data_IF_396368955400
#
_entry.id   IF_396368955400
#
_cell.length_a   1.000
_cell.length_b   1.000
_cell.length_c   1.000
_cell.angle_alpha   90.00
_cell.angle_beta   90.00
_cell.angle_gamma   90.00
#
_symmetry.space_group_name_H-M   'P 1'
#
loop_
_entity.id
_entity.type
_entity.pdbx_description
1 polymer ?
#
# COMPACT_ATOMS: atom_id res chain seq x y z
N UNK A 1 -37.67 64.76 -20.63
CA UNK A 1 -36.67 65.11 -19.69
C UNK A 1 -35.65 64.08 -19.20
N UNK A 2 -36.97 63.15 -18.45
CA UNK A 2 -36.00 61.50 -17.96
C UNK A 2 -35.83 60.42 -19.07
N UNK A 3 -36.68 60.84 -19.86
CA UNK A 3 -35.87 59.65 -20.91
C UNK A 3 -34.08 59.85 -21.66
N UNK A 4 -33.84 61.61 -21.51
CA UNK A 4 -32.70 61.78 -22.45
C UNK A 4 -31.63 61.47 -21.07
N UNK A 5 -31.78 61.36 -19.86
CA UNK A 5 -30.94 60.74 -18.93
C UNK A 5 -31.11 59.74 -18.85
N UNK A 6 -31.56 59.02 -18.99
CA UNK A 6 -31.58 57.60 -19.39
C UNK A 6 -30.52 56.91 -20.54
N UNK A 7 -30.87 57.42 -21.24
CA UNK A 7 -29.69 57.24 -22.67
C UNK A 7 -28.19 57.47 -22.74
N UNK A 8 -28.11 58.93 -21.74
CA UNK A 8 -26.88 58.97 -21.35
C UNK A 8 -26.11 58.27 -20.42
N UNK A 9 -27.05 57.77 -19.58
CA UNK A 9 -26.37 56.65 -18.74
C UNK A 9 -25.79 55.35 -19.41
N UNK A 10 -27.02 54.56 -20.32
CA UNK A 10 -26.60 53.55 -20.88
C UNK A 10 -25.85 53.80 -21.77
N UNK A 11 -25.29 54.69 -22.91
CA UNK A 11 -24.18 55.02 -23.37
C UNK A 11 -22.99 55.18 -22.88
N UNK A 12 -23.08 55.79 -21.50
CA UNK A 12 -21.57 55.42 -21.04
C UNK A 12 -21.12 54.38 -20.03
N UNK A 13 -21.92 53.56 -19.62
CA UNK A 13 -21.98 51.73 -19.92
C UNK A 13 -21.24 51.24 -20.81
N UNK A 14 -21.29 51.44 -21.76
CA UNK A 14 -21.01 50.64 -23.25
C UNK A 14 -19.58 51.26 -23.63
N UNK A 15 -19.35 52.27 -22.95
CA UNK A 15 -17.74 52.90 -23.35
C UNK A 15 -16.51 52.62 -21.90
N UNK A 16 -17.20 51.79 -21.17
CA UNK A 16 -16.38 51.37 -19.89
C UNK A 16 -15.56 50.04 -20.29
N UNK A 17 -13.88 49.76 -20.25
CA UNK A 17 -13.38 48.69 -20.15
C UNK A 17 -13.82 47.56 -19.80
N UNK A 18 -14.00 46.35 -20.73
CA UNK A 18 -14.75 45.26 -19.76
C UNK A 18 -14.44 44.85 -18.94
N UNK A 19 -12.54 44.82 -19.03
CA UNK A 19 -12.20 44.32 -17.67
C UNK A 19 -12.61 45.20 -16.35
N UNK A 20 -12.93 46.24 -16.89
CA UNK A 20 -13.58 47.18 -15.10
C UNK A 20 -14.68 46.66 -15.29
N UNK A 21 -15.85 46.31 -16.17
CA UNK A 21 -17.01 45.94 -15.66
C UNK A 21 -17.18 44.67 -14.98
N UNK A 22 -16.01 43.47 -15.49
CA UNK A 22 -16.03 42.15 -15.32
C UNK A 22 -14.87 42.14 -13.60
N UNK A 23 -14.27 43.43 -13.22
CA UNK A 23 -14.08 43.26 -11.99
C UNK A 23 -14.49 43.90 -10.91
N UNK A 24 -15.82 44.61 -11.25
CA UNK A 24 -17.38 45.00 -10.47
C UNK A 24 -18.19 44.01 -10.16
N UNK A 25 -18.08 43.09 -11.64
CA UNK A 25 -18.97 42.09 -10.90
C UNK A 25 -18.58 40.94 -10.33
N UNK A 26 -17.34 40.11 -10.47
CA UNK A 26 -16.56 39.26 -9.55
C UNK A 26 -16.55 39.14 -8.10
N UNK A 27 -17.30 38.19 -7.86
CA UNK A 27 -16.76 37.92 -6.45
C UNK A 27 -15.31 37.35 -6.03
N UNK A 28 -14.45 37.41 -6.93
CA UNK A 28 -13.04 37.02 -6.26
C UNK A 28 -12.36 38.24 -5.62
N UNK A 29 -11.97 38.23 -4.70
CA UNK A 29 -11.06 38.64 -3.81
C UNK A 29 -9.91 39.34 -4.77
N UNK A 30 -9.77 40.69 -4.44
CA UNK A 30 -8.31 41.06 -5.31
C UNK A 30 -8.77 41.52 -6.67
N UNK A 31 -9.68 40.79 -7.69
CA UNK A 31 -9.93 41.61 -9.34
C UNK A 31 -10.60 43.12 -9.02
N UNK A 32 -11.17 43.43 -8.21
CA UNK A 32 -11.73 44.88 -8.07
C UNK A 32 -10.70 45.73 -7.79
N UNK A 33 -9.43 45.46 -7.28
CA UNK A 33 -8.58 46.53 -7.15
C UNK A 33 -7.79 46.34 -8.69
N UNK A 34 -7.61 45.56 -9.79
CA UNK A 34 -7.65 45.62 -11.13
C UNK A 34 -8.03 46.57 -11.91
N UNK A 35 -8.87 47.73 -11.54
CA UNK A 35 -9.96 48.37 -12.22
C UNK A 35 -9.50 49.71 -12.54
N UNK A 36 -9.23 50.18 -14.28
CA UNK A 36 -8.91 51.75 -14.27
C UNK A 36 -8.93 52.64 -13.32
N UNK A 37 -9.96 52.64 -12.57
CA UNK A 37 -9.84 53.63 -11.22
C UNK A 37 -8.57 54.08 -10.60
N UNK A 38 -8.03 53.19 -10.21
CA UNK A 38 -6.67 53.32 -9.86
C UNK A 38 -5.34 52.88 -10.07
N UNK A 39 -4.09 54.11 -9.92
CA UNK A 39 -3.05 54.02 -10.16
C UNK A 39 -2.20 52.93 -10.80
N UNK A 40 -1.36 53.61 -11.66
CA UNK A 40 -0.71 52.27 -12.66
C UNK A 40 -0.32 51.39 -11.91
N UNK A 41 0.99 51.67 -11.16
CA UNK A 41 1.86 51.37 -10.06
C UNK A 41 1.05 50.41 -8.60
N UNK A 42 -0.30 50.71 -8.28
CA UNK A 42 -1.03 50.02 -7.17
C UNK A 42 -1.76 48.52 -8.12
N UNK A 43 -2.19 49.07 -9.74
CA UNK A 43 -2.65 48.09 -10.49
C UNK A 43 -1.31 46.53 -10.44
N UNK A 44 -0.51 47.02 -10.59
CA UNK A 44 0.96 46.17 -10.94
C UNK A 44 1.03 44.86 -9.40
N UNK A 45 1.14 45.88 -8.37
CA UNK A 45 1.02 45.38 -7.18
C UNK A 45 0.22 44.21 -7.04
N UNK A 46 -0.74 44.59 -6.92
CA UNK A 46 -1.92 43.74 -7.43
C UNK A 46 -2.24 42.61 -8.02
N UNK A 47 -2.10 43.14 -8.97
CA UNK A 47 -1.99 42.21 -10.46
C UNK A 47 -0.79 40.91 -10.02
N UNK A 48 0.10 41.22 -9.29
CA UNK A 48 1.50 40.64 -9.28
C UNK A 48 1.03 39.56 -7.81
N UNK A 49 0.27 40.05 -7.05
CA UNK A 49 -0.07 39.64 -5.88
C UNK A 49 -1.44 38.55 -6.58
N UNK A 50 -2.31 38.77 -7.35
CA UNK A 50 -3.18 37.89 -7.66
C UNK A 50 -2.41 36.88 -8.24
N UNK A 51 -1.08 37.15 -9.55
CA UNK A 51 -0.56 35.72 -10.18
C UNK A 51 -0.23 34.99 -9.00
N UNK A 52 0.66 35.35 -7.84
CA UNK A 52 1.29 34.76 -7.18
C UNK A 52 0.25 34.23 -6.27
N UNK A 53 -1.54 34.28 -5.53
CA UNK A 53 -1.81 33.42 -5.32
C UNK A 53 -2.45 32.56 -5.66
N UNK A 54 -2.78 32.64 -6.99
CA UNK A 54 -3.64 32.04 -7.57
C UNK A 54 -2.29 31.17 -8.26
N UNK A 55 -1.17 31.04 -8.22
CA UNK A 55 -0.07 29.85 -8.53
C UNK A 55 0.01 28.84 -7.48
N UNK A 56 0.19 30.00 -6.36
CA UNK A 56 -0.51 29.05 -4.64
C UNK A 56 -1.21 28.06 -4.95
N UNK A 57 -2.37 28.64 -5.32
CA UNK A 57 -4.00 28.25 -5.20
C UNK A 57 -3.54 26.81 -6.37
N UNK A 58 -3.23 27.31 -7.30
CA UNK A 58 -2.94 25.89 -8.25
C UNK A 58 -2.33 24.97 -7.99
N UNK A 59 -0.56 25.54 -7.26
CA UNK A 59 0.02 24.22 -6.87
C UNK A 59 -0.26 23.30 -5.33
N UNK A 60 -1.12 24.06 -4.54
CA UNK A 60 -1.90 23.49 -3.35
C UNK A 60 -2.70 21.95 -3.77
N UNK A 61 -3.32 22.90 -4.97
CA UNK A 61 -4.40 21.97 -5.08
C UNK A 61 -3.81 20.44 -5.98
N UNK A 62 -2.38 20.82 -6.92
CA UNK A 62 -1.72 19.26 -7.49
C UNK A 62 -1.20 18.71 -6.69
N UNK A 63 -0.87 19.38 -5.69
CA UNK A 63 0.03 18.58 -4.37
C UNK A 63 -1.14 17.76 -3.75
N UNK A 64 -2.14 18.52 -3.78
CA UNK A 64 -3.33 17.57 -2.87
C UNK A 64 -4.06 16.36 -3.43
N UNK A 65 -3.88 17.05 -5.03
CA UNK A 65 -4.44 15.96 -5.97
C UNK A 65 -3.92 14.79 -5.99
N UNK A 66 -2.76 15.08 -6.21
CA UNK A 66 -1.38 13.86 -6.63
C UNK A 66 -1.47 12.83 -4.99
N UNK A 67 -1.34 13.90 -3.73
CA UNK A 67 -0.82 12.88 -2.51
C UNK A 67 -2.29 12.05 -2.16
N UNK A 68 -3.94 12.08 -3.17
CA UNK A 68 -4.89 11.74 -2.67
C UNK A 68 -4.80 10.68 -3.64
N UNK A 69 -4.49 10.72 -5.05
CA UNK A 69 -4.17 10.10 -6.04
C UNK A 69 -3.16 8.68 -5.98
N UNK A 70 -1.89 9.41 -5.64
CA UNK A 70 -1.01 8.67 -5.86
C UNK A 70 -0.65 8.13 -5.06
N UNK A 71 -0.31 8.95 -3.54
CA UNK A 71 0.04 8.14 -2.37
C UNK A 71 -1.10 7.41 -1.64
N UNK A 72 -2.19 7.05 -1.78
CA UNK A 72 -3.56 7.07 -1.19
C UNK A 72 -3.21 6.51 0.15
N UNK A 73 -3.16 7.84 1.17
CA UNK A 73 -2.82 7.68 2.44
C UNK A 73 -3.81 6.63 3.41
N UNK A 74 -3.37 4.98 3.42
CA UNK A 74 -4.39 4.14 4.13
C UNK A 74 -3.60 4.42 6.13
N UNK A 75 -4.49 5.61 6.75
CA UNK A 75 -4.16 5.63 7.62
C UNK A 75 -4.62 4.11 8.58
N UNK A 76 -4.15 3.83 9.13
CA UNK A 76 -3.76 2.41 10.27
C UNK A 76 -4.07 2.98 12.09
N UNK A 77 -5.73 2.95 11.95
CA UNK A 77 -6.10 3.14 13.49
C UNK A 77 -5.72 1.61 14.15
N UNK A 78 -4.57 1.64 15.51
CA UNK A 78 -4.70 0.56 16.23
C UNK A 78 -5.56 0.76 17.66
N UNK A 79 -6.84 -0.02 18.01
CA UNK A 79 -7.04 -0.08 18.95
C UNK A 79 -6.75 -1.53 19.66
N UNK A 80 -6.64 -1.72 20.96
CA UNK A 80 -6.23 -2.79 22.14
C UNK A 80 -8.33 -2.88 22.72
N UNK A 81 -8.66 -4.23 22.13
CA UNK A 81 -9.89 -4.54 23.02
C UNK A 81 -9.86 -5.92 23.43
N UNK A 82 -9.95 -6.04 24.98
CA UNK A 82 -9.99 -7.22 25.67
C UNK A 82 -11.25 -8.02 25.85
N UNK A 83 -11.72 -9.02 24.92
CA UNK A 83 -12.69 -9.07 24.52
C UNK A 83 -13.02 -10.08 25.69
N UNK A 84 -14.52 -10.63 26.62
CA UNK A 84 -14.23 -11.65 27.57
C UNK A 84 -13.83 -13.15 27.15
N UNK A 85 -13.94 -13.44 25.34
CA UNK A 85 -13.41 -14.28 24.91
C UNK A 85 -12.78 -14.34 23.68
N UNK A 86 -12.02 -15.74 23.41
CA UNK A 86 -11.12 -15.12 22.31
C UNK A 86 -11.15 -16.76 21.65
N UNK A 87 -11.02 -16.68 20.33
CA UNK A 87 -10.78 -17.91 19.70
C UNK A 87 -9.03 -18.18 19.68
N UNK A 88 -9.15 -19.77 20.27
CA UNK A 88 -7.72 -20.24 20.65
C UNK A 88 -6.88 -20.45 19.33
N UNK A 89 -5.65 -20.21 19.01
CA UNK A 89 -5.36 -20.49 17.46
C UNK A 89 -5.44 -21.91 17.45
N UNK A 90 -5.05 -22.22 16.18
CA UNK A 90 -4.77 -23.14 15.77
C UNK A 90 -2.62 -23.51 15.98
N UNK A 91 -3.12 -24.45 16.41
CA UNK A 91 -1.43 -24.89 17.55
C UNK A 91 -0.76 -25.93 16.36
N UNK A 92 0.16 -25.62 14.94
CA UNK A 92 0.84 -26.80 14.90
C UNK A 92 2.19 -26.92 15.54
N UNK A 93 2.34 -28.41 16.02
CA UNK A 93 3.62 -28.87 16.50
C UNK A 93 4.30 -29.74 15.73
N UNK A 94 5.60 -29.70 15.14
CA UNK A 94 5.98 -30.58 14.43
C UNK A 94 7.53 -31.03 14.86
N UNK A 95 7.64 -32.65 15.42
CA UNK A 95 8.85 -33.13 15.70
C UNK A 95 10.20 -32.77 14.56
N UNK A 96 11.17 -32.30 15.50
CA UNK A 96 12.52 -31.89 14.26
C UNK A 96 12.68 -33.29 13.43
N UNK A 97 12.45 -34.55 14.48
CA UNK A 97 13.01 -35.66 13.98
C UNK A 97 11.86 -36.05 12.66
N UNK A 98 11.98 -36.11 11.44
CA UNK A 98 10.93 -36.03 10.42
C UNK A 98 10.21 -37.50 10.44
N UNK A 99 11.56 -38.71 10.59
CA UNK A 99 11.62 -40.31 10.37
C UNK A 99 12.26 -40.82 11.52
N UNK A 100 11.22 -41.95 12.41
CA UNK A 100 11.95 -42.39 13.31
C UNK A 100 12.87 -43.49 12.69
N UNK A 101 14.12 -43.26 12.83
CA UNK A 101 15.26 -44.43 12.54
C UNK A 101 15.00 -45.71 12.55
N UNK A 102 14.63 -46.22 14.06
CA UNK A 102 14.15 -47.87 14.58
C UNK A 102 13.21 -48.29 13.62
N UNK A 103 12.13 -47.43 12.62
CA UNK A 103 11.33 -47.66 11.77
C UNK A 103 11.88 -48.39 10.18
N UNK A 104 12.53 -46.90 9.78
CA UNK A 104 13.65 -47.37 8.48
C UNK A 104 14.32 -48.15 8.52
N UNK A 105 15.50 -48.44 9.82
CA UNK A 105 16.12 -49.56 9.85
C UNK A 105 15.27 -50.82 10.12
N UNK A 106 14.05 -50.84 10.06
CA UNK A 106 13.35 -52.51 10.36
C UNK A 106 13.14 -52.67 8.65
N UNK A 107 12.91 -51.61 8.21
CA UNK A 107 12.72 -52.02 6.57
C UNK A 107 14.07 -52.09 5.77
N UNK A 108 14.82 -51.40 5.70
CA UNK A 108 16.12 -51.63 5.02
C UNK A 108 16.97 -50.97 6.05
N UNK A 109 18.38 -51.54 6.66
CA UNK A 109 19.31 -51.05 7.02
C UNK A 109 20.37 -50.18 6.23
N UNK A 110 20.26 -50.73 4.71
CA UNK A 110 21.15 -49.78 3.76
C UNK A 110 20.95 -48.39 3.44
N UNK A 111 19.38 -48.29 3.51
CA UNK A 111 19.00 -46.90 3.40
C UNK A 111 19.25 -46.03 4.52
N UNK A 112 18.60 -46.54 5.63
CA UNK A 112 19.07 -45.27 6.61
C UNK A 112 20.63 -45.39 6.90
N UNK A 113 21.31 -46.24 6.78
CA UNK A 113 22.73 -46.20 6.44
C UNK A 113 23.33 -44.83 5.41
N UNK A 114 22.45 -44.95 4.40
CA UNK A 114 22.39 -44.36 2.91
C UNK A 114 22.23 -42.46 3.26
N UNK A 115 20.84 -42.44 4.42
CA UNK A 115 20.13 -41.62 4.72
C UNK A 115 21.31 -40.33 5.42
N UNK A 116 21.52 -41.54 6.83
CA UNK A 116 22.90 -41.02 7.41
C UNK A 116 23.91 -40.06 7.31
N UNK A 117 24.35 -41.07 6.15
CA UNK A 117 25.49 -40.58 4.86
C UNK A 117 25.27 -38.84 3.84
N UNK A 118 23.98 -39.05 3.50
CA UNK A 118 23.50 -37.89 2.43
C UNK A 118 23.51 -36.82 3.26
N UNK A 119 23.12 -36.85 5.06
CA UNK A 119 22.89 -35.92 5.97
C UNK A 119 24.12 -35.18 6.40
N UNK A 120 25.37 -35.85 6.44
CA UNK A 120 26.72 -35.37 6.94
C UNK A 120 27.14 -34.35 5.83
N UNK A 121 27.03 -34.49 4.61
CA UNK A 121 27.85 -34.24 3.56
C UNK A 121 28.99 -33.73 2.95
N UNK A 122 29.83 -34.62 2.34
CA UNK A 122 30.94 -34.80 1.66
C UNK A 122 31.06 -35.46 0.91
N UNK A 123 30.06 -35.59 -0.56
CA UNK A 123 30.08 -36.52 -1.53
C UNK A 123 29.76 -36.03 -2.83
N UNK A 124 30.22 -35.39 -3.96
CA UNK A 124 30.00 -35.19 -5.13
C UNK A 124 29.29 -36.36 -5.72
N UNK A 125 29.25 -37.57 -5.18
CA UNK A 125 28.48 -38.72 -5.69
C UNK A 125 27.39 -39.53 -5.61
N UNK A 126 26.45 -38.78 -5.14
CA UNK A 126 25.35 -39.28 -4.59
C UNK A 126 24.47 -39.52 -5.57
N UNK A 127 24.28 -39.72 -6.41
CA UNK A 127 23.01 -40.08 -7.08
C UNK A 127 23.25 -41.94 -7.75
N UNK A 128 24.60 -42.52 -7.57
CA UNK A 128 25.19 -43.78 -7.93
C UNK A 128 24.12 -44.40 -6.63
N UNK A 129 24.39 -44.16 -5.52
CA UNK A 129 23.82 -44.70 -4.38
C UNK A 129 22.30 -44.93 -4.28
N UNK A 130 21.21 -44.04 -5.21
CA UNK A 130 19.86 -43.97 -5.27
C UNK A 130 19.85 -45.31 -6.41
N UNK A 131 20.22 -45.60 -6.85
CA UNK A 131 19.55 -46.75 -7.69
C UNK A 131 20.10 -48.26 -6.92
N UNK A 132 20.14 -48.09 -6.30
CA UNK A 132 20.76 -49.29 -5.38
C UNK A 132 18.93 -49.38 -4.35
N UNK A 133 18.60 -48.78 -4.66
CA UNK A 133 16.96 -48.24 -3.96
C UNK A 133 15.68 -48.67 -4.69
N UNK A 134 15.83 -48.77 -5.89
CA UNK A 134 14.67 -48.50 -6.80
C UNK A 134 13.99 -49.51 -6.41
N UNK A 135 14.33 -50.59 -5.97
CA UNK A 135 13.35 -51.90 -5.35
C UNK A 135 12.27 -51.54 -4.04
N UNK A 136 13.20 -50.14 -3.31
CA UNK A 136 12.12 -49.92 -2.47
C UNK A 136 11.19 -49.12 -2.35
N UNK A 137 9.82 -49.22 -2.09
CA UNK A 137 8.63 -48.03 -2.21
C UNK A 137 8.92 -47.08 -0.78
N UNK A 138 9.71 -45.96 -1.03
CA UNK A 138 10.00 -44.94 -0.41
C UNK A 138 8.51 -44.35 -0.03
N UNK A 139 7.83 -44.02 -0.74
CA UNK A 139 6.58 -43.94 -0.27
C UNK A 139 5.69 -44.14 0.74
N UNK A 140 6.29 -45.69 0.91
CA UNK A 140 5.77 -46.61 1.73
C UNK A 140 6.35 -46.26 3.28
N UNK A 141 7.88 -46.47 3.10
CA UNK A 141 8.88 -46.47 4.12
C UNK A 141 8.90 -45.02 4.55
N UNK A 142 8.34 -43.90 3.96
CA UNK A 142 8.36 -42.39 4.59
C UNK A 142 6.74 -42.89 5.11
N UNK A 143 5.81 -43.17 4.83
CA UNK A 143 4.46 -43.06 5.60
C UNK A 143 4.35 -43.92 6.68
N UNK A 144 4.95 -45.18 6.96
CA UNK A 144 5.50 -45.84 7.94
C UNK A 144 6.33 -45.44 9.16
N UNK A 145 7.48 -44.56 8.52
CA UNK A 145 8.77 -44.05 9.34
C UNK A 145 8.27 -42.92 10.06
N UNK A 146 7.41 -42.17 9.51
CA UNK A 146 7.02 -41.19 10.31
C UNK A 146 6.44 -41.36 12.01
N UNK A 147 6.53 -40.06 12.66
CA UNK A 147 6.09 -40.09 14.10
C UNK A 147 4.98 -40.03 14.21
N UNK A 148 4.03 -41.01 14.89
CA UNK A 148 2.33 -40.50 15.36
C UNK A 148 2.32 -39.90 16.09
N UNK A 149 1.26 -39.57 16.44
CA UNK A 149 1.12 -38.12 17.21
C UNK A 149 0.89 -38.74 18.63
N UNK A 150 0.33 -39.99 19.22
CA UNK A 150 0.54 -40.82 20.57
C UNK A 150 1.79 -40.88 20.83
N UNK A 151 2.67 -41.11 20.50
CA UNK A 151 4.12 -41.02 20.88
C UNK A 151 4.46 -39.84 20.88
N UNK A 152 4.13 -38.86 20.65
CA UNK A 152 4.75 -37.23 20.56
C UNK A 152 4.13 -36.53 22.03
N UNK A 153 2.66 -36.99 22.11
CA UNK A 153 1.90 -36.05 22.96
C UNK A 153 1.08 -37.11 24.10
N UNK A 154 1.76 -37.26 25.17
CA UNK A 154 1.58 -37.62 26.12
C UNK A 154 0.10 -37.72 27.20
N UNK A 155 0.18 -36.05 27.46
CA UNK A 155 -1.10 -35.47 27.59
C UNK A 155 -1.42 -34.37 27.07
N UNK A 156 -3.05 -34.07 26.82
CA UNK A 156 -3.45 -32.88 26.11
C UNK A 156 -4.50 -32.20 27.69
N UNK A 157 -4.64 -31.42 27.82
CA UNK A 157 -5.30 -30.55 28.46
C UNK A 157 -6.13 -29.27 28.21
#
# INVERSE_FOLDING_TARGET
>A
RSSFYSSELEMEEDLRPTLDRFAEDTSMIGFRYLHSKYKTGFRLIWGLMLVFSLGLTFYQAVERITYYFIYNPLATHRSFDAPTEVQFPSLLICNKMQLRASSVAKYSQPLLKSMCFLHDDDSSNSTQHLEAFDHVDLRDVYRHSLQNVDDLVLRCE
#
